data_IF_646821526415
#
_entry.id   IF_646821526415
#
_cell.length_a   1.000
_cell.length_b   1.000
_cell.length_c   1.000
_cell.angle_alpha   90.00
_cell.angle_beta   90.00
_cell.angle_gamma   90.00
#
_symmetry.space_group_name_H-M   'P 1'
#
loop_
_entity.id
_entity.type
_entity.pdbx_description
1 polymer ?
#
# COMPACT_ATOMS: atom_id res chain seq x y z
N UNK A 1 -28.06 1.66 -58.80
CA UNK A 1 -26.83 1.83 -57.86
C UNK A 1 -27.77 1.86 -56.51
N UNK A 2 -27.33 0.83 -55.47
CA UNK A 2 -27.59 0.40 -54.39
C UNK A 2 -26.06 0.63 -53.48
N UNK A 3 -26.15 1.45 -53.00
CA UNK A 3 -25.08 1.40 -51.57
C UNK A 3 -25.22 0.97 -50.67
N UNK A 4 -24.44 -0.24 -50.66
CA UNK A 4 -24.60 -1.08 -49.60
C UNK A 4 -23.43 -0.53 -48.43
N UNK A 5 -24.55 -0.22 -47.33
CA UNK A 5 -23.70 0.51 -45.96
C UNK A 5 -23.31 -0.60 -44.86
N UNK A 6 -22.19 -1.75 -44.84
CA UNK A 6 -21.85 -2.57 -44.05
C UNK A 6 -21.50 -1.92 -42.64
N UNK A 7 -22.31 -1.94 -42.08
CA UNK A 7 -22.15 -1.54 -40.41
C UNK A 7 -21.61 -2.69 -39.91
N UNK A 8 -20.97 -2.04 -39.60
CA UNK A 8 -19.26 -2.85 -38.61
C UNK A 8 -19.93 -2.79 -37.10
N UNK A 9 -20.39 -3.84 -36.62
CA UNK A 9 -20.90 -4.20 -35.37
C UNK A 9 -19.78 -4.65 -34.48
N UNK A 10 -19.04 -3.45 -33.85
CA UNK A 10 -18.00 -3.52 -32.81
C UNK A 10 -18.20 -4.71 -31.93
N UNK A 11 -17.41 -5.64 -31.73
CA UNK A 11 -17.41 -6.45 -30.85
C UNK A 11 -17.29 -6.29 -29.03
N UNK A 12 -18.36 -6.05 -28.72
CA UNK A 12 -18.52 -6.06 -27.14
C UNK A 12 -17.56 -6.72 -26.38
N UNK A 13 -16.57 -6.70 -26.41
CA UNK A 13 -15.39 -7.61 -25.45
C UNK A 13 -16.70 -7.61 -24.08
N UNK A 14 -17.00 -8.92 -23.19
CA UNK A 14 -17.36 -8.49 -22.39
C UNK A 14 -16.47 -8.49 -21.30
N UNK A 15 -16.28 -7.30 -20.70
CA UNK A 15 -15.22 -7.17 -19.55
C UNK A 15 -15.49 -7.56 -18.46
N UNK A 16 -14.61 -8.03 -18.00
CA UNK A 16 -14.96 -9.26 -16.82
C UNK A 16 -15.31 -8.44 -15.81
N UNK A 17 -16.18 -8.64 -14.85
CA UNK A 17 -17.03 -8.15 -13.71
C UNK A 17 -15.82 -7.44 -12.82
N UNK A 18 -16.19 -6.40 -12.47
CA UNK A 18 -15.21 -5.59 -11.70
C UNK A 18 -15.19 -5.72 -10.02
N UNK A 19 -14.46 -6.09 -9.65
CA UNK A 19 -14.09 -6.19 -7.68
C UNK A 19 -13.95 -5.24 -7.42
N UNK A 20 -13.80 -4.18 -7.92
CA UNK A 20 -13.90 -2.70 -7.35
C UNK A 20 -14.39 -1.61 -8.71
N UNK A 21 -15.01 -0.76 -8.08
CA UNK A 21 -15.34 0.38 -9.05
C UNK A 21 -16.05 1.43 -8.26
N UNK A 22 -15.15 2.63 -9.06
CA UNK A 22 -15.44 3.94 -8.11
C UNK A 22 -16.52 4.62 -9.55
N UNK A 23 -17.28 5.49 -9.56
CA UNK A 23 -18.54 6.13 -10.37
C UNK A 23 -18.32 7.47 -9.57
N UNK A 24 -17.41 8.41 -10.19
CA UNK A 24 -17.55 10.12 -9.84
C UNK A 24 -17.39 9.84 -8.58
N UNK A 25 -16.52 9.57 -7.63
CA UNK A 25 -16.59 9.63 -6.39
C UNK A 25 -15.81 10.53 -6.02
N UNK A 26 -16.46 11.58 -4.82
CA UNK A 26 -16.13 12.65 -4.32
C UNK A 26 -16.28 12.10 -2.31
N UNK A 27 -15.24 12.50 -1.65
CA UNK A 27 -15.41 12.26 -0.60
C UNK A 27 -14.41 13.85 0.12
N UNK A 28 -14.95 14.68 0.93
CA UNK A 28 -14.75 15.07 2.13
C UNK A 28 -14.61 14.95 3.16
N UNK A 29 -13.64 15.73 4.33
CA UNK A 29 -13.61 15.75 5.71
C UNK A 29 -13.71 17.22 6.01
N UNK A 30 -14.85 17.30 6.59
CA UNK A 30 -15.41 18.51 7.35
C UNK A 30 -15.54 19.55 5.73
N UNK A 31 -15.19 20.63 5.63
CA UNK A 31 -15.13 21.09 4.42
C UNK A 31 -14.19 20.87 3.84
N UNK A 32 -12.82 20.35 3.67
CA UNK A 32 -11.90 19.72 2.52
C UNK A 32 -12.27 18.96 1.60
N UNK A 33 -12.51 19.05 0.62
CA UNK A 33 -12.73 18.03 -0.60
C UNK A 33 -11.61 17.57 -0.97
N UNK A 34 -11.60 16.50 -0.65
CA UNK A 34 -9.68 15.41 -0.76
C UNK A 34 -10.40 14.45 -1.96
N UNK A 35 -11.26 14.12 -2.78
CA UNK A 35 -11.63 13.24 -3.55
C UNK A 35 -12.26 14.11 -4.34
N UNK A 36 -11.79 14.00 -6.19
CA UNK A 36 -12.70 14.90 -6.99
C UNK A 36 -13.10 14.03 -8.25
N UNK A 37 -13.95 13.41 -7.83
CA UNK A 37 -15.06 12.63 -8.95
C UNK A 37 -13.98 11.92 -8.93
N UNK A 38 -13.24 10.65 -8.46
CA UNK A 38 -12.70 9.87 -8.81
C UNK A 38 -13.56 8.55 -9.41
N UNK A 39 -12.73 7.90 -10.70
CA UNK A 39 -13.83 6.90 -11.46
C UNK A 39 -12.47 6.42 -12.12
N UNK A 40 -12.78 4.76 -11.72
CA UNK A 40 -12.10 4.02 -11.98
C UNK A 40 -12.92 2.02 -11.73
N UNK A 41 -12.15 1.43 -12.88
CA UNK A 41 -12.57 0.31 -12.46
C UNK A 41 -11.67 -0.77 -12.34
N UNK A 42 -11.49 -1.84 -11.84
CA UNK A 42 -10.82 -2.94 -11.35
C UNK A 42 -11.25 -4.41 -11.93
N UNK A 43 -10.92 -5.07 -12.25
CA UNK A 43 -11.71 -6.39 -12.77
C UNK A 43 -11.23 -6.90 -12.13
N UNK A 44 -11.28 -8.41 -12.20
CA UNK A 44 -11.13 -9.97 -10.96
C UNK A 44 -9.85 -10.21 -11.58
N UNK A 45 -8.52 -10.28 -11.05
CA UNK A 45 -7.18 -11.02 -10.64
C UNK A 45 -5.98 -10.03 -11.69
N UNK A 46 -6.35 -8.75 -11.50
CA UNK A 46 -5.55 -7.50 -11.54
C UNK A 46 -5.10 -7.25 -10.36
N UNK A 47 -3.82 -7.28 -10.75
CA UNK A 47 -2.46 -6.37 -9.47
C UNK A 47 -2.43 -4.99 -10.13
N UNK A 48 -2.87 -4.36 -9.22
CA UNK A 48 -3.47 -2.32 -9.74
C UNK A 48 -2.38 -1.89 -8.71
N UNK A 49 -1.64 -0.88 -8.36
CA UNK A 49 -0.54 0.32 -7.60
C UNK A 49 -1.71 1.62 -7.70
N UNK A 50 -1.95 2.35 -6.42
CA UNK A 50 -2.26 3.42 -6.35
C UNK A 50 -1.24 4.41 -6.05
N UNK A 51 -0.71 5.05 -6.76
CA UNK A 51 0.97 5.79 -6.05
C UNK A 51 0.34 7.17 -6.48
N UNK A 52 1.08 8.43 -6.11
CA UNK A 52 1.18 9.46 -5.93
C UNK A 52 1.66 10.57 -4.34
N UNK A 53 1.82 11.69 -4.34
CA UNK A 53 2.82 12.17 -3.23
C UNK A 53 1.82 12.13 -2.21
N UNK A 54 2.65 12.71 -0.86
CA UNK A 54 1.69 12.40 0.31
C UNK A 54 0.89 13.69 0.10
N UNK A 55 -0.66 13.13 0.96
CA UNK A 55 -1.78 14.03 0.97
C UNK A 55 -2.57 14.02 -0.82
N UNK A 56 -2.55 13.21 -1.82
CA UNK A 56 -3.17 13.53 -2.68
C UNK A 56 -4.22 12.77 -3.00
N UNK A 57 -4.39 11.71 -1.83
CA UNK A 57 -5.46 11.42 -1.79
C UNK A 57 -6.09 9.53 -1.59
N UNK A 58 -4.73 8.92 -1.76
CA UNK A 58 -4.33 7.65 -1.87
C UNK A 58 -4.95 6.78 -0.78
N UNK A 59 -4.68 7.24 0.47
CA UNK A 59 -5.04 6.59 1.46
C UNK A 59 -7.28 7.00 1.83
N UNK A 60 -7.24 8.30 1.38
CA UNK A 60 -8.64 8.26 1.33
C UNK A 60 -9.72 7.17 0.47
N UNK A 61 -8.87 7.31 -0.97
CA UNK A 61 -9.41 6.10 -1.82
C UNK A 61 -10.05 4.74 -1.23
N UNK A 62 -8.68 4.67 -0.28
CA UNK A 62 -8.63 3.12 -0.10
C UNK A 62 -9.99 3.17 1.66
N UNK A 63 -9.74 3.95 2.32
CA UNK A 63 -10.81 4.55 3.59
C UNK A 63 -12.17 4.64 2.58
N UNK A 64 -12.32 5.27 1.39
CA UNK A 64 -13.95 4.99 1.09
C UNK A 64 -14.34 3.54 0.40
N UNK A 65 -13.24 3.05 0.14
CA UNK A 65 -13.92 1.47 -0.64
C UNK A 65 -13.78 0.69 1.15
N UNK A 66 -13.46 1.38 1.91
CA UNK A 66 -13.29 0.43 3.13
C UNK A 66 -14.66 1.08 4.04
N UNK A 67 -15.30 2.07 3.45
CA UNK A 67 -16.53 2.55 4.02
C UNK A 67 -16.37 3.25 5.38
N UNK A 68 -14.85 3.88 5.40
CA UNK A 68 -14.55 4.19 6.75
C UNK A 68 -14.34 6.12 6.60
N UNK A 69 -14.60 6.45 5.03
CA UNK A 69 -14.55 7.75 4.56
C UNK A 69 -15.80 8.10 4.20
N UNK A 70 -15.96 9.72 4.51
CA UNK A 70 -17.41 9.93 4.14
C UNK A 70 -17.53 10.71 2.79
N UNK A 71 -18.71 9.92 1.72
CA UNK A 71 -18.68 9.86 0.59
C UNK A 71 -19.68 11.33 0.62
N UNK A 72 -19.16 12.31 -0.21
CA UNK A 72 -20.14 13.11 -0.35
C UNK A 72 -21.51 13.24 -1.73
N UNK A 73 -20.60 12.77 -2.56
CA UNK A 73 -21.13 12.14 -4.09
C UNK A 73 -20.59 10.72 -5.02
N UNK A 74 -21.33 10.45 -5.94
CA UNK A 74 -20.57 9.34 -6.98
C UNK A 74 -21.09 7.82 -5.79
N UNK A 75 -20.43 6.78 -6.14
CA UNK A 75 -20.51 6.04 -5.54
C UNK A 75 -19.30 4.98 -5.65
N UNK A 76 -19.41 3.97 -4.93
CA UNK A 76 -17.69 2.93 -4.50
C UNK A 76 -18.59 1.67 -4.29
N UNK A 77 -18.54 0.42 -5.26
CA UNK A 77 -18.95 -0.80 -5.02
C UNK A 77 -17.66 -1.37 -5.22
N UNK A 78 -18.21 -2.57 -4.83
CA UNK A 78 -17.20 -3.88 -3.97
C UNK A 78 -18.16 -5.25 -4.70
N UNK A 79 -17.64 -6.01 -5.83
CA UNK A 79 -18.30 -6.78 -6.22
C UNK A 79 -19.69 -6.50 -6.22
N UNK A 80 -19.85 -5.35 -7.43
CA UNK A 80 -20.93 -4.54 -7.76
C UNK A 80 -21.75 -4.46 -6.30
N UNK A 81 -21.54 -4.25 -5.63
CA UNK A 81 -22.43 -3.62 -3.89
C UNK A 81 -21.85 -2.60 -3.64
N UNK A 82 -22.88 -1.87 -3.51
CA UNK A 82 -22.65 -0.35 -2.81
C UNK A 82 -21.74 -0.21 -1.55
N UNK A 83 -20.97 0.22 -0.90
CA UNK A 83 -20.67 0.41 -0.01
C UNK A 83 -21.30 1.05 1.07
N UNK A 84 -22.08 1.98 0.74
CA UNK A 84 -23.11 2.64 1.34
C UNK A 84 -24.33 1.25 2.28
N UNK A 85 -24.79 0.18 1.28
CA UNK A 85 -25.08 -0.82 1.36
C UNK A 85 -24.20 -1.68 2.49
N UNK A 86 -23.24 -1.67 3.51
CA UNK A 86 -22.50 -2.33 4.25
C UNK A 86 -22.58 -3.79 4.07
N UNK A 87 -24.05 -4.08 4.25
CA UNK A 87 -24.31 -5.60 4.85
C UNK A 87 -24.34 -6.08 3.75
N UNK A 88 -23.88 -5.56 1.96
CA UNK A 88 -24.43 -6.15 1.00
C UNK A 88 -23.18 -7.17 0.84
N UNK A 89 -22.36 -6.18 1.29
CA UNK A 89 -20.79 -6.04 0.78
C UNK A 89 -20.18 -7.63 0.74
N UNK A 90 -19.54 -8.46 0.35
CA UNK A 90 -19.35 -9.59 0.87
C UNK A 90 -17.77 -9.32 1.71
N UNK A 91 -17.82 -9.02 2.83
CA UNK A 91 -16.07 -8.67 3.84
C UNK A 91 -15.78 -9.40 3.73
N UNK A 92 -16.21 -10.78 4.00
CA UNK A 92 -15.40 -12.10 4.32
C UNK A 92 -14.21 -12.64 2.82
N UNK A 93 -14.99 -11.45 1.58
CA UNK A 93 -13.90 -12.29 0.19
C UNK A 93 -12.80 -10.90 0.65
N UNK A 94 -12.70 -9.96 1.08
CA UNK A 94 -11.89 -8.83 1.55
C UNK A 94 -10.88 -9.01 2.35
N UNK A 95 -9.68 -9.15 2.27
CA UNK A 95 -8.59 -8.88 3.06
C UNK A 95 -7.91 -7.29 3.17
N UNK A 96 -8.14 -6.75 4.10
CA UNK A 96 -7.01 -5.73 4.40
C UNK A 96 -6.40 -5.70 5.20
N UNK A 97 -4.83 -5.01 4.82
CA UNK A 97 -3.72 -4.70 5.48
C UNK A 97 -3.33 -3.58 5.54
N UNK A 98 -3.54 -2.67 6.67
CA UNK A 98 -3.38 -0.96 7.34
C UNK A 98 -1.77 -0.74 7.25
N UNK A 99 -1.58 0.30 6.89
CA UNK A 99 0.17 0.32 6.90
C UNK A 99 0.52 0.58 8.04
N UNK A 100 0.07 0.54 9.48
CA UNK A 100 0.64 0.64 10.72
C UNK A 100 -0.27 -0.36 11.83
N UNK A 101 -0.46 -1.18 12.53
CA UNK A 101 -1.09 -1.29 13.85
C UNK A 101 -0.46 0.21 14.74
N UNK A 102 -0.99 0.70 15.32
CA UNK A 102 -1.24 1.74 16.46
C UNK A 102 -0.80 0.56 17.57
N UNK A 103 0.46 0.30 17.51
CA UNK A 103 0.80 -0.52 19.15
C UNK A 103 0.59 0.27 20.69
N UNK A 104 -0.81 0.65 20.20
CA UNK A 104 -1.56 1.32 21.67
C UNK A 104 -2.13 1.16 22.42
N UNK A 105 -1.90 -0.74 22.91
CA UNK A 105 -2.71 -1.03 24.04
C UNK A 105 -1.38 -2.07 25.26
N UNK A 106 -1.47 -2.19 26.02
CA UNK A 106 -1.09 -2.70 27.39
C UNK A 106 -1.07 -3.97 27.39
N UNK A 107 -2.06 -4.42 26.61
CA UNK A 107 -2.31 -6.16 26.30
C UNK A 107 -1.45 -6.23 24.32
N UNK A 108 -0.20 -6.98 24.58
CA UNK A 108 0.10 -7.47 23.31
C UNK A 108 -0.29 -8.65 22.84
N UNK A 109 -1.15 -8.81 21.62
CA UNK A 109 -1.73 -10.60 21.33
C UNK A 109 -0.54 -10.68 20.25
N UNK A 110 -0.70 -12.58 20.64
CA UNK A 110 0.44 -13.30 20.33
C UNK A 110 -0.01 -13.00 18.37
N UNK A 111 1.02 -13.27 17.46
CA UNK A 111 1.18 -13.63 16.39
C UNK A 111 -0.23 -14.53 15.83
N UNK A 112 -0.48 -15.56 16.32
CA UNK A 112 -1.23 -16.63 16.19
C UNK A 112 -2.64 -16.02 16.07
N UNK A 113 -3.06 -15.31 17.74
CA UNK A 113 -4.02 -14.55 18.14
C UNK A 113 -4.85 -13.33 16.71
N UNK A 114 -3.58 -12.61 16.26
CA UNK A 114 -3.97 -11.51 15.33
C UNK A 114 -4.22 -12.10 14.20
N UNK A 115 -3.41 -13.08 13.60
CA UNK A 115 -4.22 -13.53 12.04
C UNK A 115 -5.31 -14.72 12.46
N UNK A 116 -5.68 -15.40 13.76
CA UNK A 116 -7.38 -15.83 13.81
C UNK A 116 -8.14 -14.61 13.99
N UNK A 117 -7.93 -13.76 14.50
CA UNK A 117 -8.69 -12.45 14.50
C UNK A 117 -9.05 -11.91 12.64
N UNK A 118 -8.35 -12.24 11.99
CA UNK A 118 -9.02 -12.45 10.28
C UNK A 118 -9.85 -13.55 10.03
N UNK A 119 -10.53 -14.14 10.49
CA UNK A 119 -11.23 -15.26 10.33
C UNK A 119 -12.54 -14.81 11.37
N UNK A 120 -12.77 -13.79 12.25
CA UNK A 120 -13.63 -13.19 12.70
C UNK A 120 -14.76 -11.85 12.13
N UNK A 121 -15.82 -12.33 11.90
CA UNK A 121 -16.58 -11.14 10.78
C UNK A 121 -18.09 -10.87 11.61
N UNK A 122 -18.87 -9.96 10.84
CA UNK A 122 -20.38 -9.79 11.03
C UNK A 122 -21.29 -10.56 11.84
N UNK A 123 -21.06 -12.07 11.06
CA UNK A 123 -21.38 -13.34 11.41
C UNK A 123 -20.89 -14.29 11.73
N UNK A 124 -20.01 -14.27 12.08
CA UNK A 124 -18.78 -15.09 13.25
C UNK A 124 -18.04 -14.18 14.14
N UNK A 125 -18.91 -14.36 15.05
CA UNK A 125 -18.03 -13.59 16.83
C UNK A 125 -16.97 -14.00 17.52
N UNK A 126 -17.53 -15.87 17.48
CA UNK A 126 -16.29 -16.89 18.06
C UNK A 126 -15.80 -17.35 17.40
N UNK A 127 -14.25 -17.80 17.98
CA UNK A 127 -13.15 -18.86 17.25
C UNK A 127 -14.37 -20.43 17.32
N UNK A 128 -13.96 -20.85 16.04
CA UNK A 128 -14.47 -22.12 15.93
C UNK A 128 -12.99 -23.35 15.92
N UNK A 129 -13.54 -24.26 16.07
CA UNK A 129 -12.50 -25.90 15.99
C UNK A 129 -11.79 -25.50 14.41
N UNK A 130 -10.30 -25.87 14.48
CA UNK A 130 -10.00 -25.34 13.00
C UNK A 130 -8.89 -24.28 12.98
N UNK A 131 -9.59 -23.09 13.46
CA UNK A 131 -8.87 -21.71 13.41
C UNK A 131 -7.87 -21.94 13.50
N UNK A 132 -7.40 -22.59 14.38
CA UNK A 132 -5.85 -22.48 14.70
C UNK A 132 -4.88 -22.82 13.89
N UNK A 133 -5.52 -24.12 13.08
CA UNK A 133 -4.57 -24.91 12.06
C UNK A 133 -4.53 -23.62 10.87
N UNK A 134 -5.83 -23.27 10.54
CA UNK A 134 -5.94 -22.19 9.31
C UNK A 134 -5.25 -20.84 9.51
N UNK A 135 -4.67 -20.63 10.68
CA UNK A 135 -3.84 -19.57 11.41
C UNK A 135 -2.57 -19.96 11.53
N UNK A 136 -1.68 -21.25 11.63
CA UNK A 136 -0.95 -21.74 11.69
C UNK A 136 -0.78 -21.90 9.97
N UNK A 137 -1.27 -22.33 9.14
CA UNK A 137 -0.85 -22.55 7.63
C UNK A 137 -0.63 -21.10 7.16
N UNK A 138 -1.65 -20.27 7.43
CA UNK A 138 -1.35 -18.28 6.74
C UNK A 138 -0.26 -17.99 7.75
N UNK A 139 0.43 -18.61 8.89
CA UNK A 139 1.46 -18.01 9.42
C UNK A 139 2.85 -18.86 8.66
N UNK A 140 2.66 -19.76 8.04
CA UNK A 140 3.71 -20.79 7.02
C UNK A 140 3.94 -20.06 6.16
N UNK A 141 2.74 -19.72 4.87
CA UNK A 141 2.57 -18.96 3.57
C UNK A 141 3.57 -18.03 4.07
N UNK A 142 3.52 -17.11 5.03
CA UNK A 142 4.42 -15.75 5.45
C UNK A 142 5.38 -15.86 6.31
N UNK A 143 6.22 -17.03 6.42
CA UNK A 143 7.38 -17.82 6.74
C UNK A 143 7.11 -17.10 8.34
N UNK A 144 6.56 -17.47 8.82
CA UNK A 144 6.05 -16.63 10.14
C UNK A 144 5.85 -17.76 11.09
N UNK A 145 5.36 -19.39 10.97
CA UNK A 145 4.79 -20.23 11.47
C UNK A 145 5.96 -20.31 13.20
N UNK A 146 7.30 -20.49 12.76
CA UNK A 146 8.11 -20.38 14.04
C UNK A 146 7.99 -19.11 15.18
N UNK A 147 6.97 -18.00 14.78
CA UNK A 147 7.49 -16.49 16.07
C UNK A 147 5.45 -17.03 15.89
N UNK A 148 4.74 -18.17 15.64
CA UNK A 148 3.20 -17.95 16.28
C UNK A 148 2.74 -17.55 17.61
N UNK A 149 3.67 -17.83 18.24
CA UNK A 149 3.25 -17.52 19.90
C UNK A 149 4.22 -16.19 20.70
N UNK A 150 4.80 -15.57 19.32
CA UNK A 150 5.07 -14.16 20.07
C UNK A 150 4.52 -13.21 19.91
N UNK A 151 5.00 -12.38 21.14
CA UNK A 151 4.10 -11.09 20.97
C UNK A 151 4.33 -10.25 19.89
N UNK A 152 3.41 -9.82 19.30
CA UNK A 152 3.40 -8.62 18.14
C UNK A 152 4.26 -7.52 18.19
N UNK A 153 4.09 -6.85 19.77
CA UNK A 153 5.29 -6.01 20.13
C UNK A 153 6.72 -6.12 20.82
N UNK A 154 6.99 -7.69 20.16
CA UNK A 154 8.64 -7.91 20.10
C UNK A 154 8.85 -8.24 18.52
N UNK A 155 8.05 -8.42 17.87
CA UNK A 155 8.68 -8.92 15.98
C UNK A 155 9.23 -7.35 15.76
N UNK A 156 9.88 -7.67 14.32
CA UNK A 156 10.27 -6.41 13.92
C UNK A 156 9.13 -6.00 12.57
N UNK A 157 9.43 -4.93 12.21
CA UNK A 157 8.16 -4.06 11.41
C UNK A 157 8.39 -5.02 10.41
N UNK A 158 8.98 -5.91 9.83
CA UNK A 158 8.77 -6.41 8.43
C UNK A 158 8.15 -8.06 9.16
N UNK A 159 8.36 -8.09 9.97
CA UNK A 159 7.83 -9.53 10.99
C UNK A 159 6.06 -9.27 10.87
N UNK A 160 5.93 -8.25 11.63
CA UNK A 160 4.53 -7.33 12.53
C UNK A 160 3.80 -7.99 10.65
N UNK A 161 5.05 -6.95 9.47
CA UNK A 161 3.65 -6.51 8.82
C UNK A 161 3.68 -8.01 8.03
N UNK A 162 4.60 -9.35 8.21
CA UNK A 162 4.24 -10.01 7.49
C UNK A 162 2.91 -11.09 8.11
N UNK A 163 3.04 -10.49 9.79
CA UNK A 163 1.80 -11.47 10.44
C UNK A 163 0.38 -10.55 9.74
N UNK A 164 0.52 -9.32 9.45
CA UNK A 164 -0.71 -8.55 9.27
C UNK A 164 -1.76 -9.04 7.81
N UNK A 165 -0.40 -9.52 6.85
CA UNK A 165 -0.18 -10.06 5.70
C UNK A 165 -1.17 -11.24 5.98
N UNK A 166 -0.57 -12.18 6.93
CA UNK A 166 -1.09 -13.78 7.16
C UNK A 166 -2.57 -13.19 7.85
N UNK A 167 -3.14 -12.53 8.60
CA UNK A 167 -4.13 -12.10 8.69
C UNK A 167 -5.10 -11.78 7.66
N UNK A 168 -4.54 -11.34 6.89
CA UNK A 168 -5.48 -10.60 5.39
C UNK A 168 -6.15 -11.80 4.61
N UNK A 169 -5.09 -12.67 4.73
CA UNK A 169 -4.75 -14.24 3.44
C UNK A 169 -5.50 -15.05 4.14
N UNK A 170 -5.52 -15.33 5.73
CA UNK A 170 -6.44 -16.39 6.43
C UNK A 170 -7.33 -16.73 5.77
N UNK A 171 -8.19 -15.88 4.93
CA UNK A 171 -9.59 -16.24 4.62
C UNK A 171 -9.85 -17.12 2.62
N UNK A 172 -8.75 -16.60 2.29
CA UNK A 172 -8.06 -17.10 0.46
C UNK A 172 -9.47 -15.46 0.38
N UNK A 173 -9.21 -14.39 0.57
CA UNK A 173 -9.80 -13.51 -0.09
C UNK A 173 -9.91 -13.48 -1.63
N UNK A 174 -10.82 -12.90 -1.98
CA UNK A 174 -10.78 -12.55 -3.86
C UNK A 174 -10.24 -10.98 -4.19
N UNK A 175 -10.43 -10.09 -3.07
CA UNK A 175 -9.39 -9.21 -2.99
C UNK A 175 -8.86 -9.06 -1.88
N UNK A 176 -7.17 -8.33 -2.37
CA UNK A 176 -6.39 -8.07 -1.05
C UNK A 176 -6.40 -6.76 -0.93
N UNK A 177 -6.74 -5.92 0.05
CA UNK A 177 -6.17 -3.84 -0.41
C UNK A 177 -4.54 -4.30 0.96
N UNK A 178 -3.85 -3.29 0.38
CA UNK A 178 -3.00 -2.96 1.00
C UNK A 178 -2.71 -1.73 1.05
N UNK A 179 -2.23 -0.74 2.44
CA UNK A 179 -2.08 0.49 2.53
C UNK A 179 -0.53 0.67 2.62
N UNK A 180 0.28 0.69 1.86
CA UNK A 180 1.34 0.93 2.07
C UNK A 180 2.07 -0.22 2.74
N UNK A 181 2.16 -1.38 2.32
CA UNK A 181 3.05 -2.32 3.12
C UNK A 181 3.89 -2.60 2.91
N UNK A 182 5.12 -1.77 2.18
CA UNK A 182 6.09 -1.75 2.45
C UNK A 182 7.23 -0.73 3.48
N UNK A 183 6.56 0.56 3.44
CA UNK A 183 6.62 1.12 4.41
C UNK A 183 7.85 0.75 6.03
N UNK A 184 8.60 1.64 6.02
CA UNK A 184 9.57 1.35 7.08
C UNK A 184 10.05 -0.27 6.91
N UNK A 185 10.26 -1.06 6.39
CA UNK A 185 11.19 -2.40 6.51
C UNK A 185 12.12 -2.45 5.42
N UNK A 186 13.47 -3.42 5.89
CA UNK A 186 14.31 -3.44 5.15
C UNK A 186 14.55 -4.05 4.01
N UNK A 187 15.07 -4.20 3.26
CA UNK A 187 15.26 -4.59 1.88
C UNK A 187 14.55 -6.15 1.69
N UNK A 188 15.63 -7.07 2.79
CA UNK A 188 15.20 -8.56 2.36
C UNK A 188 13.44 -8.72 2.76
N UNK A 189 13.20 -8.03 4.08
CA UNK A 189 11.45 -7.89 3.76
C UNK A 189 10.51 -7.46 3.05
N UNK A 190 11.08 -6.83 2.44
CA UNK A 190 10.34 -5.50 1.21
C UNK A 190 10.44 -7.09 -0.16
N UNK A 191 11.34 -8.04 -0.23
CA UNK A 191 11.78 -8.88 -1.20
C UNK A 191 10.63 -10.51 -0.72
N UNK A 192 10.72 -10.55 0.66
CA UNK A 192 9.83 -11.52 1.00
C UNK A 192 8.33 -11.26 0.37
N UNK A 193 7.94 -10.10 0.83
CA UNK A 193 6.89 -9.24 0.93
C UNK A 193 6.06 -9.56 -0.45
N UNK A 194 6.98 -8.70 -1.39
CA UNK A 194 6.93 -9.17 -2.88
C UNK A 194 6.37 -10.52 -3.66
N UNK A 195 7.41 -11.85 -2.50
CA UNK A 195 7.27 -13.23 -2.89
C UNK A 195 5.77 -13.78 -2.68
N UNK A 196 5.48 -13.00 -1.22
CA UNK A 196 4.22 -13.28 -0.85
C UNK A 196 2.62 -12.36 -1.85
N UNK A 197 3.11 -11.18 -2.13
CA UNK A 197 2.07 -10.78 -3.41
C UNK A 197 2.46 -11.65 -4.65
N UNK A 198 3.42 -12.03 -5.09
CA UNK A 198 3.38 -12.95 -6.24
C UNK A 198 2.74 -14.37 -5.99
N UNK A 199 2.62 -15.16 -5.17
CA UNK A 199 2.03 -15.92 -4.66
C UNK A 199 0.27 -15.71 -4.86
N UNK A 200 -0.04 -14.85 -4.46
CA UNK A 200 -1.92 -14.03 -4.23
C UNK A 200 -2.12 -14.19 -5.40
N UNK A 201 -1.19 -13.19 -6.25
CA UNK A 201 -1.56 -13.16 -8.02
C UNK A 201 -1.58 -14.27 -8.94
N UNK A 202 -0.73 -15.49 -8.54
CA UNK A 202 -0.58 -16.51 -8.93
C UNK A 202 -2.17 -17.60 -8.50
N UNK A 203 -2.19 -16.95 -7.42
CA UNK A 203 -3.78 -17.61 -7.34
C UNK A 203 -4.96 -16.99 -7.39
N UNK A 204 -4.63 -16.15 -8.30
CA UNK A 204 -6.04 -15.46 -8.86
C UNK A 204 -6.30 -14.50 -8.18
N UNK A 205 -6.04 -13.97 -6.81
CA UNK A 205 -6.39 -12.82 -5.95
C UNK A 205 -6.70 -11.25 -6.75
N UNK A 206 -7.42 -10.40 -6.53
CA UNK A 206 -7.41 -9.18 -7.03
C UNK A 206 -6.62 -8.09 -5.78
N UNK A 207 -5.49 -7.43 -6.27
CA UNK A 207 -4.84 -6.81 -5.44
C UNK A 207 -4.63 -5.25 -6.01
N UNK A 208 -5.30 -4.50 -4.92
CA UNK A 208 -5.15 -2.86 -4.70
C UNK A 208 -4.62 -2.80 -3.76
N UNK A 209 -2.71 -2.07 -4.36
CA UNK A 209 -2.03 -1.51 -3.00
C UNK A 209 -1.33 -0.05 -3.51
N UNK A 210 -1.40 0.47 -2.47
CA UNK A 210 -1.14 1.38 -2.37
C UNK A 210 0.67 2.06 -1.97
N UNK A 211 1.34 2.45 -3.00
CA UNK A 211 2.61 2.61 -2.79
C UNK A 211 3.02 3.87 -3.08
N UNK A 212 4.33 4.49 -2.25
CA UNK A 212 5.13 5.67 -2.18
C UNK A 212 5.44 5.69 -3.65
N UNK A 213 6.40 4.19 -4.08
CA UNK A 213 7.52 4.27 -5.09
C UNK A 213 6.85 2.68 -5.38
N UNK A 214 7.36 1.90 -6.67
CA UNK A 214 7.07 0.73 -7.06
C UNK A 214 7.94 -0.55 -6.94
N UNK A 215 9.07 -0.13 -6.77
CA UNK A 215 10.17 -0.58 -6.32
C UNK A 215 10.28 -2.65 -6.67
N UNK A 216 10.49 -3.13 -5.43
CA UNK A 216 10.59 -4.71 -5.91
C UNK A 216 9.02 -5.48 -6.23
N UNK A 217 7.75 -4.42 -6.06
CA UNK A 217 6.41 -4.55 -6.47
C UNK A 217 6.09 -4.48 -7.98
N UNK A 218 7.37 -3.53 -8.79
CA UNK A 218 6.80 -3.40 -10.20
C UNK A 218 6.50 -3.94 -10.87
N UNK A 219 7.44 -5.02 -11.07
CA UNK A 219 6.89 -6.44 -11.96
C UNK A 219 6.02 -7.22 -12.04
N UNK A 220 5.53 -6.90 -10.86
CA UNK A 220 4.06 -7.86 -10.06
C UNK A 220 3.13 -6.96 -10.77
N UNK A 221 3.28 -5.83 -10.77
CA UNK A 221 1.90 -5.04 -11.24
C UNK A 221 1.37 -4.73 -12.88
N UNK A 222 0.38 -5.02 -12.96
CA UNK A 222 -0.77 -5.00 -14.12
C UNK A 222 -0.96 -3.61 -15.10
N UNK A 223 -1.40 -2.77 -13.41
CA UNK A 223 -1.69 -1.01 -13.85
C UNK A 223 -1.29 -0.64 -12.72
N UNK A 224 -0.95 0.58 -13.07
CA UNK A 224 -0.85 1.98 -12.29
C UNK A 224 -1.83 2.93 -12.09
N UNK A 225 -2.09 3.71 -11.14
CA UNK A 225 -3.05 4.71 -11.21
C UNK A 225 -2.43 5.79 -9.98
N UNK A 226 -1.96 6.66 -10.84
CA UNK A 226 -1.36 7.76 -10.15
C UNK A 226 -2.69 9.20 -9.59
N UNK A 227 -2.48 9.35 -8.29
CA UNK A 227 -3.74 9.88 -7.63
C UNK A 227 -2.66 11.50 -7.23
N UNK A 228 -3.04 12.70 -7.94
CA UNK A 228 -2.56 13.72 -7.78
C UNK A 228 -4.09 15.17 -7.40
N UNK A 229 -3.42 15.74 -6.56
CA UNK A 229 -4.55 16.52 -5.85
C UNK A 229 -6.01 16.36 -5.75
N UNK A 230 -6.32 14.78 -5.68
CA UNK A 230 -7.61 13.97 -5.54
C UNK A 230 -8.14 13.42 -6.65
N UNK A 231 -7.39 13.89 -7.94
CA UNK A 231 -7.90 12.89 -9.10
C UNK A 231 -7.02 12.12 -9.69
N UNK A 232 -7.60 11.49 -10.50
CA UNK A 232 -7.01 10.44 -11.05
C UNK A 232 -5.95 10.82 -12.40
N UNK A 233 -4.61 10.99 -12.27
CA UNK A 233 -3.96 11.90 -13.19
C UNK A 233 -3.03 11.13 -14.88
N UNK A 234 -3.18 9.97 -14.10
CA UNK A 234 -2.59 8.51 -15.24
C UNK A 234 -2.93 7.40 -14.58
N UNK A 235 -3.61 6.51 -15.65
CA UNK A 235 -3.96 5.53 -15.84
C UNK A 235 -3.59 4.31 -16.70
N UNK A 236 -2.90 3.27 -16.43
CA UNK A 236 -2.20 2.60 -17.23
C UNK A 236 -0.80 1.88 -16.90
N UNK A 237 -0.21 1.36 -17.86
CA UNK A 237 1.15 0.83 -17.63
C UNK A 237 1.81 0.98 -16.63
N UNK A 238 2.49 -0.40 -15.51
CA UNK A 238 3.23 1.02 -14.56
C UNK A 238 4.25 1.42 -14.98
N UNK A 239 4.80 2.22 -14.26
CA UNK A 239 6.03 3.38 -14.77
C UNK A 239 7.32 2.65 -13.75
N UNK A 240 8.02 1.34 -14.54
CA UNK A 240 8.87 0.84 -13.78
C UNK A 240 10.49 1.22 -14.54
N UNK A 241 10.71 2.29 -13.86
CA UNK A 241 12.24 3.29 -13.61
C UNK A 241 13.14 2.09 -13.80
N UNK A 242 13.67 1.53 -15.26
CA UNK A 242 15.06 0.59 -15.76
C UNK A 242 16.16 1.16 -14.93
N UNK A 243 16.32 1.94 -14.05
CA UNK A 243 17.36 2.55 -13.54
C UNK A 243 18.30 1.93 -12.25
N UNK A 244 18.57 0.79 -12.44
CA UNK A 244 19.39 0.10 -11.90
C UNK A 244 20.56 -0.68 -12.97
N UNK A 245 21.44 -0.17 -13.63
CA UNK A 245 22.42 -0.38 -14.24
C UNK A 245 22.88 0.97 -14.82
N UNK A 246 23.54 1.67 -14.63
CA UNK A 246 24.76 2.63 -14.78
C UNK A 246 25.05 3.56 -13.92
N UNK A 247 25.69 2.86 -12.55
CA UNK A 247 26.37 4.09 -12.02
C UNK A 247 27.74 3.59 -11.58
N UNK A 248 28.54 2.59 -12.57
CA UNK A 248 29.77 2.31 -12.19
C UNK A 248 30.57 2.58 -13.34
N UNK A 249 31.35 3.62 -13.64
CA UNK A 249 32.12 4.27 -14.59
C UNK A 249 32.56 5.42 -14.42
N UNK A 250 34.03 5.41 -14.34
CA UNK A 250 34.91 6.08 -14.22
C UNK A 250 34.74 7.62 -14.43
N UNK A 251 35.28 8.63 -13.31
CA UNK A 251 35.49 9.87 -13.65
C UNK A 251 36.99 10.18 -13.37
N UNK A 252 37.72 9.92 -14.27
CA UNK A 252 39.05 10.34 -13.47
C UNK A 252 39.14 12.00 -13.53
N UNK A 253 39.23 12.74 -12.46
CA UNK A 253 39.64 13.77 -12.18
C UNK A 253 40.84 14.22 -12.25
N UNK A 254 41.61 14.89 -13.28
CA UNK A 254 42.40 15.46 -13.96
C UNK A 254 42.47 16.98 -12.92
N UNK A 255 44.01 17.00 -11.93
CA UNK A 255 43.85 18.12 -11.36
C UNK A 255 45.21 18.84 -11.82
N UNK A 256 44.57 20.71 -12.38
CA UNK A 256 46.03 21.25 -12.35
C UNK A 256 46.38 22.03 -11.44
N UNK A 257 47.79 21.48 -11.19
CA UNK A 257 48.72 22.08 -10.42
C UNK A 257 49.11 23.82 -10.93
N UNK A 258 48.92 24.49 -9.99
CA UNK A 258 50.17 25.67 -10.00
C UNK A 258 49.17 26.68 -9.27
N UNK A 259 49.52 27.16 -8.75
CA UNK A 259 50.76 28.45 -8.25
C UNK A 259 50.74 28.99 -6.84
N UNK A 260 51.28 28.72 -6.05
CA UNK A 260 52.32 30.13 -4.99
C UNK A 260 51.55 31.30 -4.31
N UNK A 261 51.80 31.23 -3.00
CA UNK A 261 51.56 32.11 -1.93
C UNK A 261 52.65 33.41 -2.40
N UNK A 262 52.03 34.76 -1.35
CA UNK A 262 52.87 35.03 -0.10
C UNK A 262 51.93 34.97 0.97
N UNK A 263 52.30 34.34 2.26
CA UNK A 263 53.04 35.49 3.15
C UNK A 263 52.25 36.91 3.81
N UNK A 264 51.92 36.52 5.33
CA UNK A 264 51.94 37.32 6.01
C UNK A 264 50.30 38.59 7.14
N UNK A 265 50.75 38.44 8.07
CA UNK A 265 50.07 39.53 8.81
C UNK A 265 49.90 39.29 10.47
N UNK A 266 50.09 39.05 11.15
CA UNK A 266 50.00 38.94 12.91
C UNK A 266 49.43 39.80 13.30
N UNK A 267 48.57 39.32 14.63
CA UNK A 267 47.67 40.72 15.47
C UNK A 267 46.32 39.75 15.58
N UNK A 268 46.00 39.80 16.61
CA UNK A 268 46.18 40.11 18.20
C UNK A 268 45.12 39.62 18.95
N UNK A 269 45.59 39.01 20.17
CA UNK A 269 45.10 38.40 21.53
C UNK A 269 43.82 39.26 21.48
N UNK A 270 42.53 39.03 22.10
CA UNK A 270 41.46 39.85 23.40
C UNK A 270 41.01 38.63 23.84
N UNK A 271 41.18 38.28 25.25
CA UNK A 271 41.05 37.46 25.96
C UNK A 271 39.68 37.68 26.62
N UNK A 272 38.16 37.85 26.54
CA UNK A 272 36.88 38.32 27.55
C UNK A 272 36.32 37.00 28.66
N UNK A 273 36.78 37.01 29.43
CA UNK A 273 36.03 36.12 30.21
C UNK A 273 34.43 37.15 30.80
N UNK A 274 33.52 36.07 30.95
CA UNK A 274 32.87 36.34 32.07
C UNK A 274 32.05 35.54 32.91
N UNK A 275 31.96 35.28 34.13
CA UNK A 275 31.23 34.79 35.22
C UNK A 275 30.52 35.07 35.57
N UNK A 276 29.18 34.56 36.12
CA UNK A 276 28.48 34.87 37.20
C UNK A 276 26.88 35.04 36.83
N UNK A 277 26.40 34.04 37.25
CA UNK A 277 25.91 33.70 38.83
C UNK A 277 24.06 34.51 38.56
N UNK A 278 23.19 33.40 39.12
CA UNK A 278 22.62 33.00 40.35
C UNK A 278 21.21 33.99 39.95
N UNK A 279 19.92 33.20 40.53
CA UNK A 279 18.93 33.55 40.86
C UNK A 279 17.49 33.93 40.13
N UNK A 280 16.26 33.41 40.06
CA UNK A 280 15.27 33.01 40.86
C UNK A 280 14.69 31.59 40.45
#
# INVERSE_FOLDING_TARGET
MTTDTTTTAGASHAEAPAVVRLDNLHVAWDTDLILHGITLSIPAGQTVAITGSNGSGKSTTLKALLGTAPITSGDALLFGRSITARRRVPWQKIGYVPQRISSGGAVSSSAIEVVRSGLLGPRRLWAMPGDTARAMDALERVGMAHRAHSPMNILSGGQAQRVLIARALVRHPELLIMDEPMAGIDAASRARLAGIVADAKAEGTTILIVLHELGELGPLLDRELHISAGHVSYDGAPHIDDDHEQHHGGGDHCHPQGATAPSQGDHGLVSGIWTGTDND
#
